data_IF_422779801396
#
_entry.id   IF_422779801396
#
_cell.length_a   1.000
_cell.length_b   1.000
_cell.length_c   1.000
_cell.angle_alpha   90.00
_cell.angle_beta   90.00
_cell.angle_gamma   90.00
#
_symmetry.space_group_name_H-M   'P 1'
#
loop_
_entity.id
_entity.type
_entity.pdbx_description
1 polymer ?
#
# COMPACT_ATOMS: atom_id res chain seq x y z
N UNK A 1 -49.80 16.41 -9.38
CA UNK A 1 -51.25 14.70 -9.61
C UNK A 1 -52.16 15.38 -8.64
N UNK A 2 -53.33 15.57 -8.98
CA UNK A 2 -54.33 15.61 -7.43
C UNK A 2 -54.93 14.32 -7.46
N UNK A 3 -54.37 13.73 -6.14
CA UNK A 3 -55.32 12.20 -5.51
C UNK A 3 -56.31 11.91 -5.93
N UNK A 4 -57.26 12.63 -5.86
CA UNK A 4 -58.88 12.97 -6.44
C UNK A 4 -58.80 12.18 -7.81
N UNK A 5 -58.29 12.63 -8.82
CA UNK A 5 -58.22 12.44 -9.86
C UNK A 5 -58.04 10.60 -10.50
N UNK A 6 -56.41 10.28 -10.02
CA UNK A 6 -56.22 9.11 -9.59
C UNK A 6 -57.19 8.09 -9.27
N UNK A 7 -58.11 8.50 -8.12
CA UNK A 7 -58.90 7.19 -7.54
C UNK A 7 -60.28 7.36 -8.51
N UNK A 8 -60.71 8.32 -9.44
CA UNK A 8 -61.74 8.75 -10.00
C UNK A 8 -61.54 7.51 -11.41
N UNK A 9 -60.53 7.88 -11.75
CA UNK A 9 -59.72 7.05 -13.39
C UNK A 9 -59.37 5.80 -13.48
N UNK A 10 -59.39 5.12 -12.12
CA UNK A 10 -59.49 3.43 -11.56
C UNK A 10 -60.75 3.15 -10.68
N UNK A 11 -61.76 3.78 -10.62
CA UNK A 11 -63.32 3.66 -10.37
C UNK A 11 -64.09 3.79 -11.44
N UNK A 12 -63.75 4.54 -12.57
CA UNK A 12 -63.98 4.58 -13.75
C UNK A 12 -63.48 3.60 -14.69
N UNK A 13 -62.65 2.63 -14.44
CA UNK A 13 -62.18 1.13 -15.17
C UNK A 13 -62.87 0.39 -15.13
N UNK A 14 -62.80 0.30 -13.44
CA UNK A 14 -64.18 -0.45 -13.43
C UNK A 14 -65.30 -0.68 -12.76
N UNK A 15 -65.86 0.38 -13.59
CA UNK A 15 -67.19 0.24 -13.72
C UNK A 15 -67.93 0.23 -15.04
N UNK A 16 -66.88 0.04 -16.36
CA UNK A 16 -67.22 -0.03 -17.38
C UNK A 16 -67.40 -1.81 -17.56
N UNK A 17 -66.68 -2.45 -16.50
CA UNK A 17 -67.23 -4.23 -16.72
C UNK A 17 -68.49 -4.35 -15.72
N UNK A 18 -69.32 -3.76 -15.51
CA UNK A 18 -70.58 -4.55 -15.09
C UNK A 18 -71.98 -3.96 -14.77
N UNK A 19 -72.25 -3.50 -16.15
CA UNK A 19 -73.91 -2.45 -16.68
C UNK A 19 -74.12 -3.41 -18.24
N UNK A 20 -74.41 -4.88 -18.24
CA UNK A 20 -75.69 -5.24 -19.13
C UNK A 20 -76.10 -6.48 -18.49
N UNK A 21 -77.57 -6.59 -18.45
CA UNK A 21 -78.03 -7.53 -17.99
C UNK A 21 -78.18 -8.77 -18.99
N UNK A 22 -78.54 -9.92 -18.61
CA UNK A 22 -79.14 -10.87 -19.00
C UNK A 22 -79.55 -10.87 -20.18
N UNK A 23 -78.04 -11.88 -20.89
CA UNK A 23 -78.53 -13.20 -22.16
C UNK A 23 -77.52 -13.83 -22.09
N UNK A 24 -77.75 -15.01 -22.07
CA UNK A 24 -76.97 -16.04 -22.08
C UNK A 24 -76.01 -15.69 -23.56
N UNK A 25 -74.83 -15.13 -23.67
CA UNK A 25 -74.19 -14.94 -24.74
C UNK A 25 -72.67 -14.53 -23.89
N UNK A 26 -71.53 -15.06 -24.43
CA UNK A 26 -69.88 -14.98 -24.53
C UNK A 26 -69.77 -13.62 -23.74
N UNK A 27 -69.31 -13.78 -22.76
CA UNK A 27 -67.92 -12.16 -22.23
C UNK A 27 -67.16 -11.81 -23.13
N UNK A 28 -67.26 -11.05 -24.25
CA UNK A 28 -65.82 -10.51 -24.78
C UNK A 28 -65.01 -10.22 -23.77
N UNK A 29 -63.88 -10.67 -23.20
CA UNK A 29 -62.62 -10.61 -22.68
C UNK A 29 -62.37 -11.43 -21.47
N UNK A 30 -63.49 -12.34 -20.84
CA UNK A 30 -63.20 -13.54 -19.92
C UNK A 30 -62.24 -14.67 -20.81
N UNK A 31 -60.95 -14.60 -20.75
CA UNK A 31 -60.53 -15.92 -21.36
C UNK A 31 -60.74 -16.75 -20.43
N UNK A 32 -60.98 -18.27 -21.03
CA UNK A 32 -61.36 -19.37 -20.01
C UNK A 32 -60.69 -20.67 -20.77
N UNK A 33 -60.22 -21.33 -19.66
CA UNK A 33 -59.88 -22.81 -20.18
C UNK A 33 -61.32 -23.52 -20.30
N UNK A 34 -61.06 -23.95 -21.78
CA UNK A 34 -62.22 -25.43 -21.93
C UNK A 34 -61.90 -26.54 -21.81
N UNK A 35 -60.39 -26.87 -21.38
CA UNK A 35 -59.99 -28.51 -21.25
C UNK A 35 -60.77 -29.62 -21.00
N UNK A 36 -60.72 -30.53 -21.82
CA UNK A 36 -61.37 -31.06 -21.65
C UNK A 36 -60.68 -32.65 -21.52
N UNK A 37 -59.63 -32.62 -20.71
CA UNK A 37 -58.77 -34.14 -20.17
C UNK A 37 -59.17 -34.86 -18.94
N UNK A 38 -58.35 -35.41 -18.67
CA UNK A 38 -58.93 -36.78 -17.75
C UNK A 38 -58.42 -35.52 -16.54
N UNK A 39 -58.78 -35.82 -15.23
CA UNK A 39 -58.71 -34.83 -13.83
C UNK A 39 -57.07 -35.16 -13.69
N UNK A 40 -56.84 -36.34 -13.42
CA UNK A 40 -55.21 -36.55 -13.47
C UNK A 40 -54.49 -36.12 -14.64
N UNK A 41 -55.04 -35.50 -15.15
CA UNK A 41 -54.26 -34.52 -16.13
C UNK A 41 -53.91 -32.93 -15.96
N UNK A 42 -55.04 -32.20 -14.81
CA UNK A 42 -55.38 -30.83 -14.45
C UNK A 42 -53.88 -30.13 -14.17
N UNK A 43 -53.46 -30.99 -13.34
CA UNK A 43 -51.97 -30.31 -13.11
C UNK A 43 -50.98 -30.45 -13.89
N UNK A 44 -50.87 -31.21 -14.88
CA UNK A 44 -49.82 -31.01 -16.14
C UNK A 44 -50.73 -30.18 -17.07
N UNK A 45 -51.68 -29.73 -17.49
CA UNK A 45 -52.35 -28.84 -18.29
C UNK A 45 -52.14 -27.67 -17.73
N UNK A 46 -51.97 -27.18 -16.05
CA UNK A 46 -51.71 -26.00 -15.51
C UNK A 46 -50.41 -25.40 -15.75
N UNK A 47 -49.38 -26.74 -15.57
CA UNK A 47 -48.07 -26.04 -15.16
C UNK A 47 -47.72 -25.95 -16.66
N UNK A 48 -47.99 -26.35 -17.74
CA UNK A 48 -47.36 -26.82 -18.88
C UNK A 48 -48.46 -25.84 -20.13
N UNK A 49 -49.32 -25.90 -20.34
CA UNK A 49 -49.87 -25.93 -21.52
C UNK A 49 -51.19 -25.14 -21.16
N UNK A 50 -51.75 -24.52 -20.12
CA UNK A 50 -53.23 -23.93 -19.87
C UNK A 50 -52.97 -22.08 -20.19
N UNK A 51 -53.85 -21.86 -21.24
CA UNK A 51 -53.45 -20.74 -21.21
C UNK A 51 -53.72 -19.31 -20.49
N UNK A 52 -54.29 -19.99 -19.15
CA UNK A 52 -54.30 -19.00 -18.09
C UNK A 52 -53.46 -19.09 -16.89
N UNK A 53 -51.76 -19.57 -17.16
CA UNK A 53 -51.13 -19.82 -16.78
C UNK A 53 -50.15 -18.40 -16.79
N UNK A 54 -49.71 -18.03 -15.38
CA UNK A 54 -49.16 -16.94 -15.18
C UNK A 54 -47.57 -17.54 -15.49
N UNK A 55 -46.75 -16.91 -16.64
CA UNK A 55 -45.76 -16.86 -16.64
C UNK A 55 -44.68 -15.87 -16.38
N UNK A 56 -43.63 -16.09 -16.05
CA UNK A 56 -42.89 -14.90 -15.58
C UNK A 56 -42.12 -14.07 -17.17
N UNK A 57 -42.16 -12.92 -16.93
CA UNK A 57 -41.76 -12.19 -17.81
C UNK A 57 -40.98 -11.71 -18.63
N UNK A 58 -40.57 -11.38 -20.09
CA UNK A 58 -38.93 -11.66 -20.02
C UNK A 58 -38.51 -10.40 -20.17
N UNK A 59 -39.30 -9.58 -19.87
CA UNK A 59 -38.58 -8.07 -19.68
C UNK A 59 -38.76 -7.62 -18.26
N UNK A 60 -38.95 -8.35 -17.41
CA UNK A 60 -39.16 -8.15 -15.99
C UNK A 60 -37.08 -7.62 -15.21
N UNK A 61 -36.56 -8.45 -16.03
CA UNK A 61 -35.20 -7.73 -15.74
C UNK A 61 -34.82 -6.57 -16.24
N UNK A 62 -35.19 -5.72 -16.91
CA UNK A 62 -35.30 -4.36 -17.48
C UNK A 62 -36.30 -3.54 -16.92
N UNK A 63 -37.02 -4.32 -16.13
CA UNK A 63 -38.11 -2.79 -14.99
C UNK A 63 -39.15 -2.96 -15.37
N UNK A 64 -39.67 -4.16 -16.28
CA UNK A 64 -41.10 -4.19 -16.61
C UNK A 64 -41.58 -5.41 -15.54
N UNK A 65 -42.72 -4.41 -15.22
CA UNK A 65 -43.47 -5.18 -13.45
C UNK A 65 -45.15 -5.47 -13.80
N UNK A 66 -45.14 -6.19 -15.25
CA UNK A 66 -46.28 -6.21 -15.73
C UNK A 66 -46.47 -8.06 -15.71
N UNK A 67 -47.11 -8.50 -15.49
CA UNK A 67 -48.32 -9.70 -14.82
C UNK A 67 -49.18 -10.29 -15.93
N UNK A 68 -48.53 -10.99 -17.26
CA UNK A 68 -49.67 -11.63 -18.50
C UNK A 68 -49.67 -12.85 -17.89
N UNK A 69 -51.16 -13.16 -18.21
CA UNK A 69 -51.55 -14.86 -18.50
C UNK A 69 -51.00 -15.14 -20.05
N UNK A 70 -50.70 -16.49 -20.27
CA UNK A 70 -49.50 -16.85 -21.01
C UNK A 70 -50.21 -16.53 -22.96
N UNK A 71 -51.76 -16.27 -22.67
CA UNK A 71 -52.39 -16.22 -23.74
C UNK A 71 -51.97 -14.41 -24.05
N UNK A 72 -52.12 -13.85 -22.61
CA UNK A 72 -52.34 -12.06 -23.34
C UNK A 72 -50.41 -11.49 -23.62
N UNK A 73 -49.55 -12.62 -23.63
CA UNK A 73 -48.22 -12.16 -23.60
C UNK A 73 -48.08 -11.55 -25.01
N UNK A 74 -48.17 -11.70 -26.21
CA UNK A 74 -48.03 -11.54 -27.12
C UNK A 74 -48.71 -10.25 -27.70
N UNK A 75 -50.00 -10.02 -27.36
CA UNK A 75 -50.71 -8.45 -27.26
C UNK A 75 -49.75 -7.42 -26.55
N UNK A 76 -49.70 -7.97 -25.24
CA UNK A 76 -48.89 -6.94 -24.03
C UNK A 76 -47.69 -6.19 -25.10
N UNK A 77 -46.79 -7.38 -25.45
CA UNK A 77 -45.84 -7.05 -26.52
C UNK A 77 -46.12 -6.06 -27.50
N UNK A 78 -47.04 -6.70 -28.28
CA UNK A 78 -47.08 -5.80 -29.52
C UNK A 78 -47.49 -4.19 -29.40
N UNK A 79 -48.61 -4.46 -28.28
CA UNK A 79 -48.79 -2.78 -27.67
C UNK A 79 -48.06 -1.49 -27.14
N UNK A 80 -47.07 -2.87 -26.56
CA UNK A 80 -45.77 -2.17 -25.62
C UNK A 80 -44.63 -2.19 -26.28
N UNK A 81 -44.25 -3.04 -27.51
CA UNK A 81 -42.67 -3.31 -28.08
C UNK A 81 -42.33 -1.62 -27.62
N UNK A 82 -42.86 -0.42 -28.05
CA UNK A 82 -41.83 0.93 -27.59
C UNK A 82 -41.01 1.08 -26.01
N UNK A 83 -42.52 0.57 -25.65
CA UNK A 83 -41.79 0.59 -23.85
C UNK A 83 -40.60 -0.68 -23.68
N UNK A 84 -40.66 -1.42 -23.97
CA UNK A 84 -39.51 -2.32 -23.96
C UNK A 84 -38.22 -1.96 -24.38
N UNK A 85 -38.48 -1.61 -26.02
CA UNK A 85 -36.94 -0.77 -26.10
C UNK A 85 -36.67 -0.19 -25.38
N UNK A 86 -37.38 0.78 -25.13
CA UNK A 86 -36.48 2.02 -24.34
C UNK A 86 -36.14 1.51 -22.46
N UNK A 87 -36.61 0.65 -22.03
CA UNK A 87 -36.07 -0.30 -21.49
C UNK A 87 -34.99 -1.49 -21.48
N UNK A 88 -35.04 -1.44 -22.80
CA UNK A 88 -33.19 -2.08 -22.76
C UNK A 88 -32.48 -0.66 -23.32
N UNK A 89 -32.77 0.04 -23.84
CA UNK A 89 -31.94 1.29 -24.27
C UNK A 89 -31.78 1.71 -22.98
N UNK A 90 -32.25 1.65 -22.31
CA UNK A 90 -31.86 2.39 -20.46
C UNK A 90 -31.15 1.66 -19.90
N UNK A 91 -31.41 0.08 -19.94
CA UNK A 91 -30.22 -0.87 -20.04
C UNK A 91 -28.71 -0.70 -19.86
N UNK A 92 -28.84 -0.54 -21.57
CA UNK A 92 -27.58 -0.96 -22.15
C UNK A 92 -26.46 0.34 -22.02
N UNK A 93 -27.63 1.78 -22.09
CA UNK A 93 -26.77 3.31 -21.44
C UNK A 93 -26.57 2.94 -20.40
N UNK A 94 -26.61 2.09 -18.97
CA UNK A 94 -26.40 2.35 -17.49
C UNK A 94 -25.20 1.41 -17.75
N UNK A 95 -24.87 0.32 -19.11
CA UNK A 95 -24.20 -0.75 -18.57
C UNK A 95 -22.90 -0.25 -19.53
N UNK A 96 -23.00 1.02 -20.30
CA UNK A 96 -22.26 1.82 -20.96
C UNK A 96 -21.46 2.72 -20.29
N UNK A 97 -21.94 3.68 -19.21
CA UNK A 97 -21.48 4.31 -18.29
C UNK A 97 -20.76 3.77 -17.29
N UNK A 98 -21.41 2.46 -16.76
CA UNK A 98 -20.47 1.59 -15.96
C UNK A 98 -19.41 1.39 -16.09
N UNK A 99 -19.10 0.72 -17.71
CA UNK A 99 -18.20 -0.45 -18.06
C UNK A 99 -16.78 1.40 -18.54
N UNK A 100 -17.36 2.46 -18.41
CA UNK A 100 -16.49 3.82 -18.96
C UNK A 100 -15.98 4.27 -17.70
N UNK A 101 -16.79 3.92 -16.70
CA UNK A 101 -16.52 4.48 -15.23
C UNK A 101 -15.47 3.35 -14.90
N UNK A 102 -15.37 1.93 -15.12
CA UNK A 102 -14.10 1.03 -14.79
C UNK A 102 -12.95 1.11 -15.61
N UNK A 103 -13.29 1.98 -16.91
CA UNK A 103 -12.17 1.72 -17.72
C UNK A 103 -11.27 2.82 -16.90
N UNK A 104 -11.93 4.25 -16.87
CA UNK A 104 -10.76 5.78 -16.00
C UNK A 104 -10.55 4.85 -14.76
N UNK A 105 -11.04 4.36 -14.07
CA UNK A 105 -10.62 3.93 -12.91
C UNK A 105 -9.48 2.62 -13.00
N UNK A 106 -9.29 1.73 -13.90
CA UNK A 106 -7.94 1.39 -14.10
C UNK A 106 -7.03 1.97 -14.93
N UNK A 107 -7.50 2.92 -15.54
CA UNK A 107 -6.63 4.37 -15.91
C UNK A 107 -5.81 4.96 -14.78
N UNK A 108 -6.65 5.03 -13.96
CA UNK A 108 -5.84 5.59 -12.85
C UNK A 108 -5.23 4.58 -11.50
N UNK A 109 -5.53 3.64 -11.60
CA UNK A 109 -4.63 2.08 -10.81
C UNK A 109 -3.80 2.26 -11.62
N UNK A 110 -3.60 2.08 -12.66
CA UNK A 110 -2.30 2.09 -13.26
C UNK A 110 -1.28 3.36 -13.01
N UNK A 111 -1.79 4.32 -13.33
CA UNK A 111 -0.80 5.26 -13.48
C UNK A 111 -0.19 5.64 -11.80
N UNK A 112 -1.17 5.19 -10.83
CA UNK A 112 -0.44 5.42 -9.27
C UNK A 112 0.31 3.98 -9.42
N UNK A 113 0.52 2.71 -9.63
CA UNK A 113 1.44 1.55 -9.98
C UNK A 113 2.81 1.91 -10.56
N UNK A 114 2.85 2.60 -11.23
CA UNK A 114 3.73 3.18 -12.28
C UNK A 114 4.55 4.42 -11.22
N UNK A 115 3.41 4.98 -10.69
CA UNK A 115 4.25 5.75 -9.67
C UNK A 115 4.92 5.36 -8.56
N UNK A 116 4.50 4.36 -7.87
CA UNK A 116 4.77 3.67 -6.50
C UNK A 116 6.04 2.38 -7.24
N UNK A 117 5.83 2.22 -8.43
CA UNK A 117 7.32 1.74 -9.01
C UNK A 117 8.58 2.64 -8.90
N UNK A 118 8.55 3.57 -9.78
CA UNK A 118 9.56 4.73 -9.80
C UNK A 118 9.55 5.43 -8.38
N UNK A 119 9.19 5.35 -7.23
CA UNK A 119 9.32 5.70 -6.12
C UNK A 119 9.98 4.51 -5.35
N UNK A 120 9.53 3.03 -5.71
CA UNK A 120 10.30 1.80 -4.90
C UNK A 120 11.82 2.10 -5.53
N UNK A 121 11.93 1.74 -7.19
CA UNK A 121 13.55 1.80 -7.65
C UNK A 121 14.17 2.95 -6.85
N UNK A 122 13.81 4.73 -6.56
CA UNK A 122 14.62 5.73 -5.79
C UNK A 122 15.21 5.24 -4.52
N UNK A 123 14.33 4.71 -3.72
CA UNK A 123 14.34 3.67 -2.65
C UNK A 123 15.84 3.00 -2.60
N UNK A 124 15.21 2.24 -3.67
CA UNK A 124 16.28 1.09 -3.49
C UNK A 124 18.00 1.51 -3.86
N UNK A 125 18.18 2.43 -4.96
CA UNK A 125 18.95 3.50 -5.07
C UNK A 125 19.98 4.39 -3.71
N UNK A 126 19.01 4.91 -2.98
CA UNK A 126 19.04 5.80 -1.87
C UNK A 126 19.65 4.67 -0.52
N UNK A 127 18.99 3.31 -0.69
CA UNK A 127 19.26 2.49 0.51
C UNK A 127 20.75 1.86 0.16
N UNK A 128 20.96 1.47 -1.42
CA UNK A 128 22.63 1.32 -1.60
C UNK A 128 23.41 2.56 -1.36
N UNK A 129 23.36 3.87 -1.55
CA UNK A 129 24.23 4.87 -1.44
C UNK A 129 24.05 4.97 0.15
N UNK A 130 23.47 4.90 0.73
CA UNK A 130 23.43 4.75 1.92
C UNK A 130 24.59 3.81 3.15
N UNK A 131 24.03 2.83 2.44
CA UNK A 131 25.10 1.60 2.48
C UNK A 131 26.58 1.48 2.06
N UNK A 132 26.82 2.07 1.31
CA UNK A 132 27.93 2.57 0.59
C UNK A 132 29.09 3.79 1.44
N UNK A 133 28.37 4.85 1.61
CA UNK A 133 28.40 5.90 2.67
C UNK A 133 28.86 5.37 4.00
N UNK A 134 27.64 4.65 4.70
CA UNK A 134 28.11 4.05 6.28
C UNK A 134 29.62 2.72 5.91
N UNK A 135 29.49 1.64 5.03
CA UNK A 135 31.12 1.43 4.59
C UNK A 135 32.12 2.49 4.99
N UNK A 136 31.89 3.25 4.20
CA UNK A 136 33.37 4.61 3.93
C UNK A 136 33.46 5.29 5.49
N UNK A 137 32.35 5.36 5.84
CA UNK A 137 32.34 5.94 7.39
C UNK A 137 32.99 4.85 8.40
N UNK A 138 32.60 3.95 8.49
CA UNK A 138 33.42 2.61 9.07
C UNK A 138 35.22 2.44 8.74
N UNK A 139 35.41 2.69 7.67
CA UNK A 139 36.61 2.51 7.18
C UNK A 139 37.59 3.52 7.49
N UNK A 140 37.15 5.10 7.50
CA UNK A 140 37.36 6.17 8.02
C UNK A 140 37.93 6.39 9.44
N UNK A 141 36.68 5.50 10.16
CA UNK A 141 37.02 5.16 11.95
C UNK A 141 37.80 3.92 12.30
N UNK A 142 38.42 3.08 11.36
CA UNK A 142 39.29 2.33 11.27
C UNK A 142 40.57 2.65 11.00
N UNK A 143 40.66 3.74 10.09
CA UNK A 143 42.02 4.07 9.68
C UNK A 143 42.23 5.45 11.13
N UNK A 144 41.84 5.77 11.24
CA UNK A 144 41.65 6.53 12.41
C UNK A 144 42.10 5.79 13.87
N UNK A 145 41.73 5.02 14.09
CA UNK A 145 41.92 3.73 14.87
C UNK A 145 43.54 3.77 14.97
N UNK A 146 44.02 3.10 14.08
CA UNK A 146 44.99 2.85 13.50
C UNK A 146 46.08 4.10 13.54
N UNK A 147 45.95 5.10 13.12
CA UNK A 147 46.72 5.92 13.11
C UNK A 147 47.32 6.77 15.21
N UNK A 148 46.04 6.68 15.42
CA UNK A 148 46.04 7.29 17.04
C UNK A 148 46.74 6.04 17.55
N UNK A 149 46.58 4.86 17.13
CA UNK A 149 47.73 3.73 17.90
C UNK A 149 48.84 4.00 17.54
N UNK A 150 49.28 4.05 16.06
CA UNK A 150 50.82 4.60 15.56
C UNK A 150 51.46 5.78 16.40
N UNK A 151 50.23 6.82 16.60
CA UNK A 151 51.08 7.84 17.52
C UNK A 151 51.36 7.72 18.70
N UNK A 152 50.32 6.78 19.70
CA UNK A 152 50.66 6.50 20.88
C UNK A 152 51.83 5.79 21.02
N UNK A 153 52.18 4.72 20.02
CA UNK A 153 53.45 4.07 19.87
C UNK A 153 54.18 4.72 20.04
N UNK A 154 54.27 5.45 18.93
CA UNK A 154 55.64 6.66 19.03
C UNK A 154 56.11 7.37 20.21
N UNK A 155 55.14 8.01 20.41
CA UNK A 155 54.69 8.63 21.84
C UNK A 155 56.17 8.25 23.20
N UNK A 156 55.54 6.55 23.05
CA UNK A 156 55.83 5.76 24.12
C UNK A 156 57.05 5.11 23.96
N UNK A 157 57.71 5.43 22.54
CA UNK A 157 59.50 5.17 22.03
C UNK A 157 59.85 6.86 22.90
N UNK A 158 59.41 7.98 22.49
CA UNK A 158 59.86 9.00 22.62
C UNK A 158 60.37 9.18 24.06
N UNK A 159 59.32 8.80 25.05
CA UNK A 159 59.60 9.08 26.38
C UNK A 159 60.10 7.52 27.04
N UNK A 160 60.45 6.35 26.32
CA UNK A 160 61.66 5.90 27.44
C UNK A 160 63.09 6.11 26.46
N UNK A 161 62.98 6.64 25.01
CA UNK A 161 63.82 7.29 25.07
C UNK A 161 64.74 8.52 25.74
N UNK A 162 64.16 9.25 26.29
CA UNK A 162 63.94 10.80 27.14
C UNK A 162 64.09 9.98 28.54
N UNK A 163 63.40 8.73 29.22
CA UNK A 163 64.07 8.41 30.61
C UNK A 163 65.30 7.55 29.95
N UNK A 164 65.78 7.11 29.57
CA UNK A 164 67.13 6.46 29.13
C UNK A 164 68.24 7.30 29.31
N UNK A 165 68.04 8.74 28.57
CA UNK A 165 69.46 9.60 28.38
C UNK A 165 69.14 10.43 29.58
N UNK A 166 67.65 10.65 30.62
CA UNK A 166 68.17 10.99 31.85
C UNK A 166 68.73 10.45 32.90
N UNK A 167 68.87 8.92 32.97
CA UNK A 167 69.39 7.70 33.68
C UNK A 167 70.65 7.93 33.27
N UNK A 168 71.25 8.23 32.09
CA UNK A 168 72.65 8.41 31.87
C UNK A 168 73.73 9.44 32.27
N UNK A 169 72.66 10.83 32.15
CA UNK A 169 72.87 12.00 32.61
C UNK A 169 73.05 12.05 33.77
N UNK A 170 72.32 11.58 34.73
CA UNK A 170 72.27 11.25 36.35
C UNK A 170 73.68 10.94 36.64
N UNK A 171 73.87 9.61 35.90
CA UNK A 171 75.09 8.82 36.12
C UNK A 171 76.75 10.00 35.73
N UNK A 172 76.64 10.33 34.38
CA UNK A 172 77.63 10.99 34.14
C UNK A 172 77.83 11.87 35.10
N UNK A 173 76.60 13.02 36.51
CA UNK A 173 76.77 13.71 36.76
C UNK A 173 77.27 13.35 38.41
N UNK A 174 76.82 12.06 38.40
CA UNK A 174 77.88 11.50 39.48
C UNK A 174 79.42 11.35 39.76
N UNK A 175 79.12 10.83 38.67
CA UNK A 175 80.79 10.25 37.95
C UNK A 175 81.94 12.23 38.07
N UNK A 176 81.39 12.83 37.46
CA UNK A 176 81.77 13.85 37.29
C UNK A 176 82.09 14.70 38.74
N UNK A 177 81.48 14.48 40.08
CA UNK A 177 80.96 14.83 41.43
C UNK A 177 82.33 14.09 42.24
N UNK A 178 82.12 12.78 41.59
CA UNK A 178 83.70 11.77 42.42
C UNK A 178 84.63 12.54 41.86
N UNK A 179 84.82 12.90 40.30
CA UNK A 179 86.25 13.02 40.22
C UNK A 179 86.63 14.57 40.45
N UNK A 180 86.00 15.63 40.35
CA UNK A 180 86.04 16.94 41.17
C UNK A 180 86.41 16.85 43.09
N UNK A 181 86.01 15.82 43.61
CA UNK A 181 86.63 15.27 44.95
C UNK A 181 87.92 14.59 44.67
N UNK A 182 88.50 13.45 43.97
CA UNK A 182 89.49 13.58 43.33
C UNK A 182 90.57 14.64 43.03
N UNK A 183 89.95 15.68 42.36
CA UNK A 183 90.76 16.89 42.12
C UNK A 183 91.03 17.96 43.08
N UNK A 184 90.45 17.73 43.99
CA UNK A 184 90.40 18.62 45.15
C UNK A 184 91.55 18.07 46.39
N UNK A 185 91.31 16.51 46.16
CA UNK A 185 92.60 15.73 47.33
C UNK A 185 93.72 16.18 46.80
N UNK A 186 93.74 16.42 45.27
CA UNK A 186 94.99 16.40 44.84
C UNK A 186 95.83 17.87 45.08
N UNK A 187 94.83 18.77 44.60
CA UNK A 187 95.09 20.42 44.96
C UNK A 187 95.78 20.23 46.08
N UNK A 188 95.38 19.44 47.37
CA UNK A 188 95.50 19.71 48.61
C UNK A 188 96.63 18.99 48.96
N UNK A 189 97.00 18.07 48.16
CA UNK A 189 98.31 17.20 48.12
C UNK A 189 99.86 18.42 47.85
N UNK A 190 99.01 18.82 46.88
CA UNK A 190 100.32 19.43 46.03
C UNK A 190 100.50 20.50 46.79
N UNK A 191 99.79 21.13 47.65
CA UNK A 191 99.81 22.52 48.41
C UNK A 191 100.32 22.08 49.79
N UNK A 192 100.22 21.10 50.32
CA UNK A 192 100.90 20.55 51.24
C UNK A 192 102.54 20.11 50.68
N UNK A 193 102.65 19.72 49.81
CA UNK A 193 104.55 19.65 49.17
C UNK A 193 105.19 20.63 48.96
N UNK A 194 104.15 21.51 48.86
CA UNK A 194 104.77 23.26 48.32
C UNK A 194 105.38 23.46 49.93
N UNK A 195 104.43 23.41 50.57
CA UNK A 195 104.79 23.95 51.78
C UNK A 195 105.70 23.24 52.32
N UNK A 196 106.12 21.85 52.59
CA UNK A 196 107.32 21.33 52.97
C UNK A 196 108.74 21.93 52.06
N UNK A 197 108.68 21.82 50.82
CA UNK A 197 109.96 22.11 50.42
C UNK A 197 110.57 23.24 50.85
N UNK A 198 109.95 24.41 51.12
CA UNK A 198 110.04 25.92 51.29
C UNK A 198 110.50 25.99 53.09
N UNK A 199 110.57 25.01 53.63
CA UNK A 199 110.87 24.89 55.12
C UNK A 199 112.16 24.23 55.22
N UNK A 200 112.73 23.70 53.46
CA UNK A 200 114.20 23.09 54.01
C UNK A 200 115.08 23.19 52.88
N UNK A 201 115.20 24.75 52.33
CA UNK A 201 116.00 25.24 52.22
C UNK A 201 115.98 27.00 52.95
#
# INVERSE_FOLDING_TARGET
>A
ICPRKFQQEQEQELNISTQQGHEEGEIPGIVSCDFKGKVKQVNDHLEHSCCLQMVKYWFDSFGCNHKCLKSAIDEHLTLNMKLHFDLVIKSLNTLQQTIRQYQDEIRKLNLENETFKVELQLKCKKDEEIAHLKQQLDQYQKDNLQLISAQQKKIIIIMIKQKTTYVEIEKLKKDIESKDNEINKIEQEIQLKQKTNHSTN
#
